data_IF_015683765738
#
_entry.id   IF_015683765738
#
_cell.length_a   1.000
_cell.length_b   1.000
_cell.length_c   1.000
_cell.angle_alpha   90.00
_cell.angle_beta   90.00
_cell.angle_gamma   90.00
#
_symmetry.space_group_name_H-M   'P 1'
#
loop_
_entity.id
_entity.type
_entity.pdbx_description
1 polymer ?
#
# COMPACT_ATOMS: atom_id res chain seq x y z
N UNK A 1 2.42 13.17 -39.60
CA UNK A 1 1.39 13.48 -38.90
C UNK A 1 1.01 12.46 -37.59
N UNK A 2 1.76 12.96 -36.59
CA UNK A 2 2.03 11.41 -35.41
C UNK A 2 0.62 11.50 -34.97
N UNK A 3 0.35 10.57 -35.68
CA UNK A 3 -1.00 10.09 -35.07
C UNK A 3 -0.91 9.06 -33.46
N UNK A 4 -0.81 10.59 -32.30
CA UNK A 4 -0.82 9.71 -31.07
C UNK A 4 -1.85 8.95 -30.86
N UNK A 5 -2.38 7.92 -31.26
CA UNK A 5 -3.43 7.36 -30.46
C UNK A 5 -2.96 6.81 -29.16
N UNK A 6 -3.56 7.29 -28.28
CA UNK A 6 -3.78 6.62 -26.63
C UNK A 6 -4.05 5.30 -26.95
N UNK A 7 -2.60 4.61 -26.55
CA UNK A 7 -2.54 2.85 -26.23
C UNK A 7 -3.45 2.75 -25.29
N UNK A 8 -5.07 1.74 -25.76
CA UNK A 8 -5.50 1.33 -24.78
C UNK A 8 -4.86 0.74 -23.57
N UNK A 9 -5.70 1.34 -22.14
CA UNK A 9 -4.98 0.59 -20.98
C UNK A 9 -5.76 -0.65 -20.67
N UNK A 10 -5.02 -1.75 -19.53
CA UNK A 10 -5.88 -2.79 -19.47
C UNK A 10 -7.21 -2.83 -18.70
N UNK A 11 -7.91 -1.84 -17.94
CA UNK A 11 -9.25 -1.69 -17.40
C UNK A 11 -9.89 -0.82 -18.08
N UNK A 12 -9.68 -0.43 -19.38
CA UNK A 12 -10.52 0.73 -20.40
C UNK A 12 -11.81 0.08 -20.42
N UNK A 13 -12.94 0.95 -20.20
CA UNK A 13 -14.18 0.14 -20.30
C UNK A 13 -14.91 -0.37 -19.12
N UNK A 14 -14.17 -0.65 -17.77
CA UNK A 14 -14.56 -1.29 -16.69
C UNK A 14 -14.47 -0.09 -16.04
N UNK A 15 -16.09 0.11 -15.26
CA UNK A 15 -16.99 0.60 -13.94
C UNK A 15 -16.47 -0.06 -12.53
N UNK A 16 -15.93 0.33 -12.08
CA UNK A 16 -15.82 0.73 -10.62
C UNK A 16 -16.67 1.78 -9.74
N UNK A 17 -17.64 0.96 -8.92
CA UNK A 17 -18.73 1.97 -7.75
C UNK A 17 -17.57 1.51 -6.74
N UNK A 18 -17.60 2.42 -5.85
CA UNK A 18 -16.86 2.12 -4.53
C UNK A 18 -17.29 2.89 -3.56
N UNK A 19 -17.79 2.32 -1.93
CA UNK A 19 -18.04 2.46 -0.97
C UNK A 19 -16.67 2.21 0.34
N UNK A 20 -15.94 3.28 -0.31
CA UNK A 20 -15.02 2.86 0.14
C UNK A 20 -14.29 4.52 0.97
N UNK A 21 -13.39 4.06 2.59
CA UNK A 21 -12.85 5.03 3.23
C UNK A 21 -11.52 4.20 3.60
N UNK A 22 -10.53 5.54 4.35
CA UNK A 22 -9.41 5.59 4.75
C UNK A 22 -8.35 4.99 3.51
N UNK A 23 -7.83 3.82 3.75
CA UNK A 23 -6.87 3.21 2.93
C UNK A 23 -6.79 2.41 2.33
N UNK A 24 -7.46 0.93 3.06
CA UNK A 24 -7.10 -0.46 1.82
C UNK A 24 -7.86 -0.69 0.72
N UNK A 25 -9.27 -0.03 1.23
CA UNK A 25 -10.20 -0.42 -0.40
C UNK A 25 -9.74 1.31 -1.41
N UNK A 26 -9.19 2.54 -0.66
CA UNK A 26 -8.90 3.85 -1.43
C UNK A 26 -7.75 3.39 -2.57
N UNK A 27 -7.06 2.54 -1.89
CA UNK A 27 -5.93 2.21 -2.34
C UNK A 27 -5.69 0.88 -3.35
N UNK A 28 -7.21 0.13 -3.28
CA UNK A 28 -7.59 -1.21 -4.47
C UNK A 28 -7.44 -0.13 -5.28
N UNK A 29 -8.57 0.45 -5.76
CA UNK A 29 -9.37 1.34 -6.28
C UNK A 29 -8.65 2.30 -7.50
N UNK A 30 -7.88 2.77 -6.85
CA UNK A 30 -6.44 3.83 -7.04
C UNK A 30 -5.90 3.23 -7.91
N UNK A 31 -5.40 1.70 -7.89
CA UNK A 31 -4.69 1.26 -8.85
C UNK A 31 -5.34 0.64 -9.63
N UNK A 32 -7.01 0.20 -9.93
CA UNK A 32 -7.62 0.09 -11.01
C UNK A 32 -7.94 1.07 -11.81
N UNK A 33 -8.01 2.57 -11.28
CA UNK A 33 -8.14 3.41 -11.66
C UNK A 33 -6.23 4.32 -12.89
N UNK A 34 -5.43 4.02 -12.14
CA UNK A 34 -4.32 3.66 -12.98
C UNK A 34 -4.20 2.96 -13.94
N UNK A 35 -4.82 1.72 -14.31
CA UNK A 35 -5.07 0.58 -15.22
C UNK A 35 -6.16 1.30 -16.27
N UNK A 36 -6.52 2.53 -15.68
CA UNK A 36 -7.89 2.50 -17.08
C UNK A 36 -9.54 2.52 -16.20
N UNK A 37 -9.74 1.99 -15.52
CA UNK A 37 -10.60 1.72 -14.88
C UNK A 37 -11.30 2.99 -14.91
N UNK A 38 -12.60 3.46 -14.41
CA UNK A 38 -13.60 4.15 -14.04
C UNK A 38 -14.01 4.39 -12.69
N UNK A 39 -13.61 5.12 -11.94
CA UNK A 39 -13.71 4.74 -10.32
C UNK A 39 -14.79 5.71 -9.90
N UNK A 40 -15.92 5.35 -9.38
CA UNK A 40 -16.50 6.63 -9.00
C UNK A 40 -16.94 5.82 -7.63
N UNK A 41 -16.37 6.62 -6.68
CA UNK A 41 -16.25 6.78 -5.38
C UNK A 41 -17.50 7.43 -4.77
N UNK A 42 -18.06 6.50 -4.03
CA UNK A 42 -19.69 7.44 -3.18
C UNK A 42 -18.73 7.73 -1.74
N UNK A 43 -19.08 9.10 -1.58
CA UNK A 43 -19.04 9.73 -0.15
C UNK A 43 -20.24 10.40 0.38
N UNK A 44 -20.08 10.68 1.61
CA UNK A 44 -21.14 11.18 2.32
C UNK A 44 -21.42 12.92 1.88
N UNK A 45 -22.64 12.82 1.64
CA UNK A 45 -22.71 14.57 1.56
C UNK A 45 -22.01 15.31 2.98
N UNK A 46 -21.82 16.93 2.62
CA UNK A 46 -20.30 17.41 3.75
C UNK A 46 -19.51 16.89 4.52
N UNK A 47 -19.56 15.35 4.40
CA UNK A 47 -18.10 15.13 5.56
C UNK A 47 -17.34 14.05 4.44
N UNK A 48 -17.78 13.30 3.52
CA UNK A 48 -16.94 12.69 2.07
C UNK A 48 -15.96 11.57 3.41
N UNK A 49 -15.15 10.98 2.63
CA UNK A 49 -14.24 10.11 3.26
C UNK A 49 -13.83 11.07 4.52
N UNK A 50 -13.56 9.89 5.79
CA UNK A 50 -12.90 10.48 6.91
C UNK A 50 -11.23 10.69 6.72
N UNK A 51 -10.64 10.66 5.34
CA UNK A 51 -9.78 10.45 5.34
C UNK A 51 -9.38 11.74 4.88
N UNK A 52 -10.05 12.65 4.29
CA UNK A 52 -10.01 13.85 3.98
C UNK A 52 -9.71 14.79 4.96
N UNK A 53 -10.18 14.41 6.22
CA UNK A 53 -9.83 15.14 7.55
C UNK A 53 -9.03 15.13 8.37
N UNK A 54 -7.26 13.65 8.36
CA UNK A 54 -7.10 12.80 8.53
C UNK A 54 -5.71 14.05 8.97
N UNK A 55 -5.46 15.21 8.09
CA UNK A 55 -4.53 15.82 8.06
C UNK A 55 -4.88 16.91 6.59
N UNK A 56 -3.63 18.17 6.68
CA UNK A 56 -3.57 19.41 5.52
C UNK A 56 -2.34 19.59 5.28
N UNK A 57 -1.66 18.52 5.80
CA UNK A 57 -0.11 18.58 4.83
C UNK A 57 0.01 19.31 3.43
N UNK A 58 -0.77 18.58 2.51
CA UNK A 58 -0.79 18.95 1.09
C UNK A 58 -1.00 20.03 0.55
N UNK A 59 -0.48 21.26 1.28
CA UNK A 59 -1.59 22.50 0.70
C UNK A 59 -3.07 22.83 1.34
N UNK A 60 -3.46 22.33 2.38
CA UNK A 60 -4.52 21.81 3.35
C UNK A 60 -5.37 20.90 2.73
N UNK A 61 -4.71 20.19 1.89
CA UNK A 61 -5.10 18.35 1.72
C UNK A 61 -4.54 17.46 2.31
N UNK A 62 -5.51 16.47 3.08
CA UNK A 62 -5.12 15.42 3.59
C UNK A 62 -4.19 14.37 2.54
N UNK A 63 -2.81 14.28 3.77
CA UNK A 63 -1.76 13.14 2.49
C UNK A 63 -2.57 11.97 2.46
N UNK A 64 -3.03 11.28 3.17
CA UNK A 64 -3.73 10.22 2.77
C UNK A 64 -4.61 10.11 1.69
N UNK A 65 -5.49 10.76 1.25
CA UNK A 65 -6.30 11.16 0.51
C UNK A 65 -6.37 11.71 -0.66
N UNK A 66 -4.91 12.21 -1.20
CA UNK A 66 -4.01 12.87 -1.98
C UNK A 66 -3.06 11.61 -2.40
N UNK A 67 -2.78 10.64 -1.62
CA UNK A 67 -2.55 9.21 -2.16
C UNK A 67 -3.03 8.34 -2.45
N UNK A 68 -4.48 8.64 -2.20
CA UNK A 68 -4.76 7.14 -2.46
C UNK A 68 -6.35 7.18 -3.82
N UNK A 69 -6.71 8.63 -4.14
CA UNK A 69 -7.46 9.10 -5.02
C UNK A 69 -7.52 9.64 -6.23
N UNK A 70 -5.91 9.77 -6.84
CA UNK A 70 -6.45 10.19 -8.03
C UNK A 70 -7.07 9.37 -9.14
N UNK A 71 -7.23 9.81 -10.48
CA UNK A 71 -8.34 9.38 -11.28
C UNK A 71 -9.24 8.78 -11.17
N UNK A 72 -10.27 9.62 -9.64
CA UNK A 72 -11.80 9.50 -9.49
C UNK A 72 -12.61 9.89 -9.73
N UNK A 73 -14.07 9.73 -9.43
CA UNK A 73 -14.75 10.56 -9.38
C UNK A 73 -15.58 10.49 -7.94
N UNK A 74 -15.61 12.08 -7.66
CA UNK A 74 -16.43 11.72 -6.23
C UNK A 74 -18.11 11.78 -6.59
N UNK A 75 -18.92 11.26 -6.12
CA UNK A 75 -20.19 11.20 -6.04
C UNK A 75 -20.57 11.32 -4.99
N UNK A 76 -21.25 12.26 -4.21
CA UNK A 76 -21.89 12.30 -2.69
C UNK A 76 -22.92 11.94 -2.96
N UNK A 77 -23.48 10.80 -1.93
CA UNK A 77 -24.43 10.08 -1.78
C UNK A 77 -24.97 9.79 0.06
N UNK A 78 -26.05 10.14 0.48
CA UNK A 78 -26.31 9.34 1.66
C UNK A 78 -27.40 8.78 1.32
N UNK A 79 -26.38 7.26 1.44
CA UNK A 79 -27.05 5.73 1.27
C UNK A 79 -27.64 5.36 2.03
N UNK A 80 -28.09 5.94 3.31
CA UNK A 80 -29.38 5.85 4.20
C UNK A 80 -30.65 6.77 3.55
N UNK A 81 -30.70 7.01 2.57
CA UNK A 81 -31.97 7.50 2.22
C UNK A 81 -32.50 6.78 0.73
N UNK A 82 -33.82 6.32 0.62
CA UNK A 82 -34.50 5.64 -0.38
C UNK A 82 -34.17 6.52 -1.65
N UNK A 83 -33.88 7.80 -1.73
CA UNK A 83 -33.84 7.99 -2.63
C UNK A 83 -32.16 7.88 -3.62
N UNK A 84 -31.56 8.02 -2.52
CA UNK A 84 -30.09 7.76 -2.87
C UNK A 84 -29.71 6.43 -3.09
N UNK A 85 -30.44 5.65 -2.30
CA UNK A 85 -30.47 3.61 -2.93
C UNK A 85 -31.09 3.58 -4.28
N UNK A 86 -31.92 4.51 -4.83
CA UNK A 86 -32.16 4.13 -5.99
C UNK A 86 -30.96 4.74 -6.67
N UNK A 87 -30.44 6.09 -6.67
CA UNK A 87 -29.08 6.43 -7.69
C UNK A 87 -28.12 5.10 -7.27
N UNK A 88 -27.49 4.63 -6.16
CA UNK A 88 -26.64 3.96 -5.86
C UNK A 88 -27.29 2.55 -6.95
N UNK A 89 -28.39 1.99 -6.91
CA UNK A 89 -29.07 0.83 -8.15
C UNK A 89 -28.64 0.99 -9.25
N UNK A 90 -29.01 2.28 -9.92
CA UNK A 90 -28.80 2.27 -11.25
C UNK A 90 -27.57 2.53 -11.23
N UNK A 91 -26.19 2.69 -10.71
CA UNK A 91 -24.92 2.81 -10.69
C UNK A 91 -24.34 1.57 -10.93
N UNK A 92 -24.62 0.50 -10.01
CA UNK A 92 -24.41 -0.93 -10.03
C UNK A 92 -25.06 -1.61 -11.09
N UNK A 93 -26.31 -1.21 -11.63
CA UNK A 93 -26.62 -1.85 -12.74
C UNK A 93 -25.80 -1.83 -13.99
N UNK A 94 -24.73 -0.56 -14.12
CA UNK A 94 -23.93 -0.35 -15.13
C UNK A 94 -22.22 -0.20 -14.44
N UNK A 95 -22.31 -0.99 -13.57
CA UNK A 95 -20.83 -1.22 -12.81
C UNK A 95 -20.62 -2.63 -13.31
N UNK A 96 -19.07 -2.55 -13.55
CA UNK A 96 -18.61 -3.85 -13.35
C UNK A 96 -18.15 -4.83 -12.09
N UNK A 97 -17.64 -3.72 -11.13
CA UNK A 97 -17.20 -4.20 -10.03
C UNK A 97 -17.87 -3.26 -8.99
N UNK A 98 -18.17 -3.57 -7.72
CA UNK A 98 -18.20 -3.21 -6.39
C UNK A 98 -17.60 -3.64 -5.50
N UNK A 99 -16.20 -2.50 -4.96
CA UNK A 99 -15.33 -2.26 -3.98
C UNK A 99 -16.20 -2.06 -2.53
N UNK A 100 -15.84 -2.56 -1.73
CA UNK A 100 -16.33 -2.04 -0.51
C UNK A 100 -15.48 -1.88 0.82
N UNK A 101 -15.46 -1.47 2.14
CA UNK A 101 -14.89 -1.57 3.28
C UNK A 101 -15.35 -1.08 4.73
N UNK A 102 -16.77 -1.15 4.03
CA UNK A 102 -17.47 -0.82 5.30
C UNK A 102 -17.73 -1.40 6.63
N UNK A 103 -18.03 -1.10 7.91
CA UNK A 103 -18.04 -1.78 8.98
C UNK A 103 -18.98 -2.93 9.13
N UNK A 104 -18.47 -4.00 9.58
CA UNK A 104 -19.14 -5.78 9.34
C UNK A 104 -20.64 -5.30 9.64
N UNK A 105 -21.02 -6.07 8.37
CA UNK A 105 -22.69 -6.41 8.23
C UNK A 105 -23.47 -5.04 7.87
N UNK A 106 -22.64 -3.86 7.77
CA UNK A 106 -23.18 -2.46 7.10
C UNK A 106 -23.35 -2.68 5.47
N UNK A 107 -23.00 -3.16 4.72
CA UNK A 107 -23.38 -3.54 3.53
C UNK A 107 -24.28 -4.40 3.15
N UNK A 108 -24.33 -5.48 3.89
CA UNK A 108 -26.22 -6.81 4.05
C UNK A 108 -26.84 -5.60 4.47
N UNK A 109 -26.85 -4.62 5.34
CA UNK A 109 -28.48 -4.32 5.82
C UNK A 109 -28.57 -3.09 5.04
N UNK A 110 -27.70 -2.58 3.57
CA UNK A 110 -28.19 -1.78 2.79
C UNK A 110 -28.72 -2.98 1.37
N UNK A 111 -28.71 -4.15 1.92
CA UNK A 111 -29.00 -4.79 0.31
C UNK A 111 -28.01 -5.07 -0.25
N UNK A 112 -26.75 -5.13 0.04
CA UNK A 112 -25.40 -4.57 -0.92
C UNK A 112 -24.48 -6.39 -0.57
N UNK A 113 -25.16 -7.06 -0.21
CA UNK A 113 -24.49 -8.49 0.12
C UNK A 113 -24.52 -9.36 -1.20
N UNK A 114 -23.62 -10.05 -1.36
CA UNK A 114 -23.06 -10.80 -2.48
C UNK A 114 -24.08 -11.46 -3.34
N UNK A 115 -24.59 -12.19 -2.62
CA UNK A 115 -26.12 -12.96 -2.67
C UNK A 115 -27.10 -12.72 -3.38
N UNK A 116 -27.64 -11.12 -3.03
CA UNK A 116 -28.68 -10.08 -3.37
C UNK A 116 -27.82 -9.25 -4.78
N UNK A 117 -26.70 -8.80 -4.59
CA UNK A 117 -26.63 -8.01 -5.67
C UNK A 117 -26.06 -9.17 -6.78
N UNK A 118 -25.85 -10.22 -6.87
CA UNK A 118 -25.50 -11.25 -7.73
C UNK A 118 -27.08 -11.84 -8.34
N UNK A 119 -28.00 -11.88 -7.52
CA UNK A 119 -29.47 -12.14 -8.03
C UNK A 119 -29.99 -10.99 -9.31
N UNK A 120 -29.16 -9.73 -8.67
CA UNK A 120 -29.96 -8.81 -9.40
C UNK A 120 -28.99 -8.18 -10.39
N UNK A 121 -27.73 -8.47 -10.84
CA UNK A 121 -26.81 -7.89 -10.98
C UNK A 121 -25.59 -9.52 -11.53
N UNK A 122 -25.72 -10.51 -11.82
CA UNK A 122 -25.33 -11.50 -12.50
C UNK A 122 -23.89 -11.46 -12.64
N UNK A 123 -23.76 -10.65 -13.25
CA UNK A 123 -21.92 -10.50 -13.64
C UNK A 123 -21.09 -9.04 -13.15
N UNK A 124 -22.04 -8.52 -11.72
CA UNK A 124 -21.29 -7.93 -11.13
C UNK A 124 -20.03 -8.46 -9.88
N UNK A 125 -19.02 -7.92 -10.11
CA UNK A 125 -18.04 -8.63 -9.02
C UNK A 125 -18.16 -7.85 -7.97
N UNK A 126 -18.40 -8.37 -6.71
CA UNK A 126 -18.34 -7.64 -5.36
C UNK A 126 -16.96 -7.99 -4.67
N UNK A 127 -16.34 -6.56 -4.26
CA UNK A 127 -15.02 -6.95 -3.74
C UNK A 127 -15.47 -6.45 -2.12
N UNK A 128 -15.35 -7.09 -0.93
CA UNK A 128 -14.96 -7.25 0.17
C UNK A 128 -14.02 -6.99 0.64
N UNK A 129 -13.52 -5.60 1.79
CA UNK A 129 -12.41 -5.75 2.40
C UNK A 129 -12.92 -5.66 3.92
N UNK A 130 -12.59 -6.42 5.06
CA UNK A 130 -12.97 -6.35 5.96
C UNK A 130 -11.54 -6.53 7.06
N UNK A 131 -11.79 -6.10 8.36
CA UNK A 131 -10.72 -6.55 9.14
C UNK A 131 -10.26 -7.99 9.64
N UNK A 132 -11.21 -8.86 9.53
CA UNK A 132 -11.04 -10.10 9.83
C UNK A 132 -11.89 -11.67 8.33
N UNK A 133 -12.28 -10.78 7.98
CA UNK A 133 -12.95 -11.72 7.39
C UNK A 133 -14.58 -12.19 7.87
N UNK A 134 -15.09 -13.09 6.49
CA UNK A 134 -16.87 -13.09 6.77
C UNK A 134 -16.57 -14.79 7.48
N UNK A 135 -16.93 -15.13 8.73
CA UNK A 135 -17.19 -16.10 9.24
C UNK A 135 -16.00 -16.09 10.43
N UNK A 136 -16.30 -17.24 11.64
CA UNK A 136 -15.17 -17.06 12.95
C UNK A 136 -15.95 -15.98 13.73
N UNK A 137 -14.72 -16.42 15.01
CA UNK A 137 -15.34 -15.52 16.06
C UNK A 137 -15.22 -14.36 16.20
N UNK A 138 -14.21 -13.35 15.25
CA UNK A 138 -13.65 -12.32 14.94
C UNK A 138 -14.42 -11.33 13.52
N UNK A 139 -15.84 -11.82 13.23
CA UNK A 139 -16.31 -11.36 11.74
C UNK A 139 -16.91 -9.79 12.11
N UNK A 140 -17.39 -9.45 13.68
CA UNK A 140 -18.15 -8.33 14.16
C UNK A 140 -17.20 -7.70 14.86
N UNK A 141 -15.83 -8.10 14.83
CA UNK A 141 -14.65 -7.21 15.28
C UNK A 141 -14.23 -6.00 14.49
N UNK A 142 -13.95 -4.89 15.58
CA UNK A 142 -13.62 -3.30 14.77
C UNK A 142 -12.13 -3.71 14.38
N UNK A 143 -11.65 -3.64 13.13
CA UNK A 143 -10.20 -3.36 12.92
C UNK A 143 -9.56 -2.16 12.35
N UNK A 144 -8.79 -1.64 12.53
CA UNK A 144 -7.51 -0.70 12.14
C UNK A 144 -6.46 -1.33 11.99
N UNK A 145 -5.65 -0.74 10.98
CA UNK A 145 -4.41 -0.78 10.88
C UNK A 145 -3.44 -1.51 11.47
N UNK A 146 -3.18 -0.77 12.86
CA UNK A 146 -2.36 -1.33 13.75
C UNK A 146 -2.56 -2.46 14.58
N UNK A 147 -4.23 -2.17 15.05
CA UNK A 147 -4.93 -3.44 15.78
C UNK A 147 -4.69 -5.10 14.28
N UNK A 148 -4.42 -4.91 13.78
CA UNK A 148 -4.32 -5.71 12.56
C UNK A 148 -2.49 -6.24 12.13
N UNK A 149 -1.51 -5.34 12.81
CA UNK A 149 -0.37 -5.56 12.59
C UNK A 149 -0.14 -6.34 14.19
N UNK A 150 -0.68 -5.84 15.48
CA UNK A 150 -0.82 -6.64 16.62
C UNK A 150 -1.21 -7.78 16.51
N UNK A 151 -2.62 -8.61 15.95
CA UNK A 151 -3.14 -9.54 15.95
C UNK A 151 -2.36 -10.35 14.81
N UNK A 152 -1.73 -10.12 13.78
CA UNK A 152 -1.24 -10.98 12.68
C UNK A 152 0.19 -10.83 13.39
N UNK A 153 1.14 -10.92 14.61
CA UNK A 153 2.34 -10.72 15.01
C UNK A 153 3.55 -10.30 14.52
N UNK A 154 2.89 -9.13 13.86
CA UNK A 154 3.80 -8.08 13.28
C UNK A 154 4.34 -7.23 14.11
N UNK A 155 4.12 -7.31 15.27
CA UNK A 155 4.92 -6.35 16.41
C UNK A 155 5.13 -6.84 17.35
N UNK A 156 5.76 -8.59 16.98
CA UNK A 156 6.18 -9.78 17.63
C UNK A 156 7.78 -9.75 17.40
N UNK A 157 7.54 -9.37 16.28
CA UNK A 157 9.27 -9.59 15.54
C UNK A 157 9.49 -8.19 15.02
N UNK A 158 9.15 -6.79 15.53
CA UNK A 158 9.59 -5.30 14.61
C UNK A 158 9.36 -4.76 15.83
N UNK A 159 10.80 -4.09 16.04
CA UNK A 159 11.48 -2.78 16.94
C UNK A 159 12.42 -3.42 17.25
N UNK A 160 13.26 -2.48 18.60
CA UNK A 160 14.52 -2.57 19.52
C UNK A 160 13.89 -4.22 19.95
N UNK A 161 15.51 -4.53 20.38
CA UNK A 161 15.64 -5.80 21.15
C UNK A 161 14.99 -6.05 22.44
N UNK A 162 14.28 -4.97 23.40
CA UNK A 162 14.10 -4.64 24.56
C UNK A 162 12.44 -4.93 24.79
N UNK A 163 11.97 -5.94 25.63
CA UNK A 163 10.37 -5.77 25.61
C UNK A 163 9.34 -5.35 25.49
N UNK A 164 9.98 -3.75 25.51
CA UNK A 164 8.77 -2.55 25.78
C UNK A 164 9.21 -1.92 24.05
N UNK A 165 9.55 -2.22 23.21
CA UNK A 165 10.82 -1.57 22.40
C UNK A 165 9.42 -2.08 20.58
N UNK A 166 8.56 -3.00 21.03
CA UNK A 166 7.87 -3.12 19.89
C UNK A 166 7.45 -1.80 18.90
N UNK A 167 7.76 -1.80 17.55
CA UNK A 167 7.51 -0.93 17.05
C UNK A 167 6.62 -1.50 16.12
N UNK A 168 5.55 -0.63 15.27
CA UNK A 168 4.65 -1.06 14.20
C UNK A 168 5.46 0.02 13.07
N UNK A 169 4.94 -0.81 11.69
CA UNK A 169 5.34 -0.77 10.45
C UNK A 169 5.09 1.29 10.44
N UNK A 170 6.09 1.42 9.50
CA UNK A 170 5.91 3.48 9.36
C UNK A 170 4.79 3.42 8.65
N UNK A 171 4.46 2.88 7.68
CA UNK A 171 2.80 3.06 7.15
C UNK A 171 1.97 1.80 7.30
N UNK A 172 0.79 2.26 6.90
CA UNK A 172 -0.25 1.41 6.64
C UNK A 172 -0.02 -0.21 6.25
N UNK A 173 0.68 -0.65 6.74
CA UNK A 173 1.32 -1.77 6.06
C UNK A 173 -0.36 -2.98 5.84
N UNK A 174 -0.74 -3.28 7.09
CA UNK A 174 -2.05 -3.68 6.86
C UNK A 174 -3.10 -3.74 5.86
N UNK A 175 -3.17 -2.06 5.77
CA UNK A 175 -4.33 -1.39 5.27
C UNK A 175 -3.58 -2.08 3.10
N UNK A 176 -2.23 -1.52 3.25
CA UNK A 176 -1.60 -1.97 1.87
C UNK A 176 -1.71 -3.12 1.61
N UNK A 177 -1.58 -4.10 2.33
CA UNK A 177 -1.52 -5.62 2.13
C UNK A 177 -2.86 -6.07 1.69
N UNK A 178 -3.89 -5.50 2.18
CA UNK A 178 -5.07 -5.93 1.87
C UNK A 178 -6.11 -5.08 0.41
N UNK A 179 -5.35 -3.99 0.14
CA UNK A 179 -5.27 -2.97 -0.89
C UNK A 179 -4.88 -4.09 -2.30
N UNK A 180 -3.54 -4.21 -2.28
CA UNK A 180 -3.02 -5.34 -3.26
C UNK A 180 -3.83 -6.56 -3.40
N UNK A 181 -4.21 -7.57 -2.15
CA UNK A 181 -4.96 -8.70 -2.39
C UNK A 181 -6.36 -8.43 -2.74
N UNK A 182 -7.10 -7.16 -2.70
CA UNK A 182 -8.54 -6.98 -3.12
C UNK A 182 -8.06 -6.68 -4.43
N UNK A 183 -6.83 -5.53 -4.81
CA UNK A 183 -6.90 -5.04 -6.55
C UNK A 183 -6.42 -6.72 -7.32
N UNK A 184 -5.38 -7.51 -6.67
CA UNK A 184 -5.22 -8.86 -7.46
C UNK A 184 -6.30 -9.61 -7.45
N UNK A 185 -7.32 -10.16 -6.00
CA UNK A 185 -8.60 -10.69 -6.32
C UNK A 185 -9.57 -10.04 -7.66
N UNK A 186 -9.78 -8.54 -7.73
CA UNK A 186 -10.58 -7.75 -9.15
C UNK A 186 -10.11 -8.29 -10.04
N UNK A 187 -8.73 -7.96 -10.33
CA UNK A 187 -7.78 -8.51 -11.48
C UNK A 187 -8.75 -10.20 -11.81
N UNK A 188 -8.25 -11.32 -10.95
CA UNK A 188 -8.76 -12.28 -11.25
C UNK A 188 -10.07 -12.60 -11.26
N UNK A 189 -11.03 -12.14 -10.46
CA UNK A 189 -12.46 -12.08 -11.37
C UNK A 189 -13.10 -11.44 -12.58
N UNK A 190 -12.24 -11.04 -12.97
CA UNK A 190 -12.32 -9.78 -14.27
C UNK A 190 -11.98 -11.01 -14.94
N UNK A 191 -10.74 -11.41 -15.47
CA UNK A 191 -10.45 -12.30 -15.66
C UNK A 191 -11.05 -14.13 -15.98
N UNK A 192 -11.87 -14.18 -14.64
CA UNK A 192 -12.74 -15.15 -14.72
C UNK A 192 -13.85 -15.29 -15.09
N UNK A 193 -14.43 -13.96 -15.13
CA UNK A 193 -15.78 -13.36 -15.77
C UNK A 193 -15.67 -13.42 -17.20
N UNK A 194 -14.54 -13.09 -17.97
CA UNK A 194 -14.46 -13.45 -19.20
C UNK A 194 -14.55 -14.88 -19.78
N UNK A 195 -14.49 -15.65 -19.06
CA UNK A 195 -14.54 -16.72 -19.61
C UNK A 195 -15.89 -17.64 -19.29
N UNK A 196 -16.65 -17.28 -18.32
CA UNK A 196 -17.68 -17.53 -17.11
C UNK A 196 -19.11 -16.71 -17.80
N UNK A 197 -18.34 -15.54 -18.13
CA UNK A 197 -19.75 -14.99 -18.50
C UNK A 197 -20.44 -13.94 -16.91
N UNK A 198 -20.02 -14.62 -15.76
CA UNK A 198 -20.70 -14.21 -14.15
C UNK A 198 -19.34 -13.47 -13.68
N UNK A 199 -19.96 -12.88 -12.70
CA UNK A 199 -19.77 -12.29 -11.69
C UNK A 199 -19.07 -13.20 -10.36
N UNK A 200 -18.25 -12.87 -9.37
CA UNK A 200 -17.84 -13.41 -8.52
C UNK A 200 -17.60 -12.35 -7.12
N UNK A 201 -17.94 -12.92 -5.83
CA UNK A 201 -17.27 -12.58 -4.61
C UNK A 201 -15.80 -12.48 -4.88
N UNK A 202 -15.09 -11.07 -4.23
CA UNK A 202 -13.80 -11.27 -3.58
C UNK A 202 -13.78 -10.89 -2.27
N UNK A 203 -13.51 -11.96 -1.71
CA UNK A 203 -13.69 -11.56 -0.20
C UNK A 203 -12.19 -11.40 0.68
N UNK A 204 -11.57 -10.23 0.93
CA UNK A 204 -10.12 -9.99 1.49
C UNK A 204 -10.27 -9.37 2.77
N UNK A 205 -9.86 -9.93 3.81
CA UNK A 205 -9.58 -10.06 5.52
C UNK A 205 -7.89 -9.14 5.46
N UNK A 206 -7.90 -7.94 5.92
CA UNK A 206 -6.49 -7.62 6.12
C UNK A 206 -5.37 -8.40 7.71
N UNK A 207 -6.53 -9.16 8.20
CA UNK A 207 -5.53 -9.98 8.87
C UNK A 207 -4.94 -10.96 7.96
N UNK A 208 -5.90 -11.85 7.28
CA UNK A 208 -5.00 -12.58 6.32
C UNK A 208 -4.16 -12.27 5.52
N UNK A 209 -4.58 -10.88 4.45
CA UNK A 209 -3.40 -10.64 4.30
C UNK A 209 -2.05 -10.37 4.80
N UNK A 210 -1.90 -9.72 6.02
CA UNK A 210 -0.85 -9.27 6.63
C UNK A 210 -0.24 -10.62 6.94
N UNK A 211 -0.79 -11.50 7.76
CA UNK A 211 -0.22 -12.93 8.21
C UNK A 211 0.29 -13.64 6.74
N UNK A 212 0.21 -13.27 5.54
CA UNK A 212 0.91 -14.17 3.86
C UNK A 212 2.10 -13.52 3.82
N UNK A 213 1.87 -12.09 4.48
CA UNK A 213 3.12 -11.40 4.04
C UNK A 213 4.34 -11.73 5.48
N UNK A 214 3.80 -12.21 6.79
CA UNK A 214 4.43 -12.97 7.74
C UNK A 214 4.94 -14.27 7.43
N UNK A 215 4.61 -14.63 6.19
CA UNK A 215 5.33 -16.21 5.74
C UNK A 215 6.35 -16.95 6.65
N UNK A 216 7.54 -16.18 6.03
CA UNK A 216 8.88 -16.73 6.77
C UNK A 216 8.73 -16.60 8.72
N UNK A 217 8.42 -15.35 9.22
CA UNK A 217 8.56 -15.45 10.58
C UNK A 217 7.58 -16.56 11.19
N UNK A 218 6.15 -16.55 10.73
CA UNK A 218 5.25 -17.46 11.13
C UNK A 218 5.89 -19.00 10.75
N UNK A 219 6.98 -19.39 9.84
CA UNK A 219 7.23 -20.78 9.32
C UNK A 219 8.65 -20.80 10.76
N UNK A 220 9.48 -19.85 10.65
CA UNK A 220 10.49 -19.95 11.68
C UNK A 220 10.31 -20.29 12.98
N UNK A 221 8.79 -19.88 13.61
CA UNK A 221 8.42 -20.54 14.95
C UNK A 221 7.42 -22.23 14.55
N UNK A 222 7.85 -22.72 13.36
CA UNK A 222 7.08 -23.48 13.24
C UNK A 222 6.99 -24.62 14.83
N UNK A 223 5.91 -25.66 14.74
CA UNK A 223 5.98 -26.31 15.94
C UNK A 223 6.07 -26.12 17.79
N UNK A 224 6.12 -24.28 17.45
CA UNK A 224 6.85 -23.62 19.13
C UNK A 224 8.29 -23.51 18.83
N UNK A 225 8.80 -23.39 17.92
CA UNK A 225 10.60 -22.94 17.63
C UNK A 225 10.47 -21.44 18.27
N UNK A 226 11.67 -21.18 18.71
CA UNK A 226 11.47 -19.44 18.51
C UNK A 226 11.09 -18.80 18.11
N UNK A 227 10.76 -17.58 17.50
CA UNK A 227 10.36 -16.77 16.49
C UNK A 227 12.05 -16.26 16.33
N UNK A 228 11.91 -14.83 15.24
CA UNK A 228 13.14 -14.14 14.95
C UNK A 228 13.25 -13.32 16.26
N UNK A 229 14.16 -12.86 16.49
CA UNK A 229 13.86 -11.85 17.84
C UNK A 229 13.93 -10.51 17.06
N UNK A 230 12.98 -9.34 18.03
CA UNK A 230 13.23 -7.90 17.44
C UNK A 230 14.98 -7.74 17.29
N UNK A 231 15.71 -7.05 15.93
CA UNK A 231 16.84 -6.60 15.94
C UNK A 231 17.08 -5.20 15.60
N UNK A 232 16.01 -4.34 15.91
CA UNK A 232 15.87 -3.32 15.61
C UNK A 232 15.36 -3.13 13.93
N UNK A 233 16.78 -1.85 13.06
CA UNK A 233 16.56 -1.92 11.43
C UNK A 233 18.05 -3.14 10.97
N UNK A 234 18.61 -3.91 11.94
CA UNK A 234 19.27 -4.83 11.29
C UNK A 234 18.36 -5.99 11.45
N UNK A 235 19.16 -7.39 10.06
CA UNK A 235 18.64 -8.37 10.24
C UNK A 235 18.46 -9.25 11.56
N UNK A 236 17.59 -9.93 11.51
CA UNK A 236 18.01 -11.01 12.88
C UNK A 236 19.10 -12.11 13.00
N UNK A 237 18.83 -12.66 11.71
CA UNK A 237 19.49 -13.93 11.78
C UNK A 237 21.18 -13.82 10.43
N UNK A 238 21.25 -12.70 10.42
CA UNK A 238 22.18 -12.26 9.41
C UNK A 238 23.23 -11.21 9.47
N UNK A 239 24.47 -11.50 9.93
CA UNK A 239 25.57 -10.20 10.41
C UNK A 239 26.17 -10.06 9.18
N UNK A 240 27.16 -8.97 9.29
CA UNK A 240 26.89 -7.97 9.36
C UNK A 240 25.47 -7.67 8.46
N UNK A 241 24.57 -7.35 8.75
CA UNK A 241 23.22 -6.72 7.74
C UNK A 241 22.41 -5.90 8.83
N UNK A 242 22.71 -4.20 8.28
CA UNK A 242 22.20 -3.06 9.22
C UNK A 242 22.77 -1.89 8.63
N UNK A 243 22.29 -1.30 9.75
CA UNK A 243 22.84 0.38 9.76
C UNK A 243 24.28 0.47 10.72
N UNK A 244 25.42 1.32 10.34
CA UNK A 244 26.76 1.19 10.67
C UNK A 244 26.62 2.73 10.92
N UNK A 245 27.07 3.40 11.65
CA UNK A 245 26.84 5.30 12.01
C UNK A 245 28.65 5.61 11.25
N UNK A 246 28.63 6.21 10.74
CA UNK A 246 30.02 6.76 10.13
C UNK A 246 30.24 8.32 11.15
N UNK A 247 31.54 8.49 10.58
CA UNK A 247 32.36 9.59 11.34
C UNK A 247 32.13 10.70 11.06
N UNK A 248 31.49 10.85 10.01
CA UNK A 248 30.37 12.57 9.68
C UNK A 248 29.26 12.76 10.56
N UNK A 249 29.06 11.61 10.96
CA UNK A 249 27.59 11.43 11.67
C UNK A 249 26.04 10.79 10.90
N UNK A 250 27.27 10.54 9.66
CA UNK A 250 25.71 9.33 8.86
C UNK A 250 25.57 8.44 9.10
N UNK A 251 24.91 7.27 8.66
CA UNK A 251 24.57 6.38 8.44
C UNK A 251 24.27 5.47 7.42
N UNK A 252 25.04 4.02 6.72
CA UNK A 252 25.09 3.45 5.88
C UNK A 252 24.77 2.36 5.81
N UNK A 253 24.05 1.79 5.55
CA UNK A 253 22.98 0.61 5.70
C UNK A 253 23.51 -0.45 4.43
N UNK A 254 24.26 -1.87 5.16
CA UNK A 254 25.25 -2.71 4.30
C UNK A 254 24.47 -3.66 4.89
N UNK A 255 24.96 -4.53 3.34
CA UNK A 255 24.34 -6.28 4.34
C UNK A 255 25.42 -7.36 3.56
N UNK A 256 25.81 -8.16 3.88
CA UNK A 256 26.81 -9.13 3.47
C UNK A 256 25.87 -10.51 3.46
N UNK A 257 25.64 -11.73 2.24
CA UNK A 257 24.70 -12.39 2.15
C UNK A 257 25.98 -14.07 2.22
N UNK A 258 26.62 -13.55 2.21
CA UNK A 258 27.88 -14.99 1.59
C UNK A 258 29.01 -14.57 2.12
N UNK A 259 30.13 -16.21 2.79
CA UNK A 259 31.77 -15.97 3.05
C UNK A 259 32.28 -15.08 1.92
N UNK A 260 32.67 -14.95 0.74
CA UNK A 260 32.77 -14.12 -0.34
C UNK A 260 33.11 -12.86 0.24
N UNK A 261 31.57 -12.33 0.19
CA UNK A 261 31.56 -11.08 0.34
C UNK A 261 31.95 -10.48 1.81
N UNK A 262 31.91 -11.72 2.75
CA UNK A 262 32.73 -11.03 4.08
C UNK A 262 34.39 -10.71 3.69
N UNK A 263 34.86 -12.11 3.37
CA UNK A 263 36.45 -11.85 2.72
C UNK A 263 36.84 -10.85 2.40
N UNK A 264 35.87 -10.20 1.41
CA UNK A 264 36.33 -8.98 0.19
C UNK A 264 35.65 -7.67 1.70
N UNK A 265 34.71 -7.84 2.55
CA UNK A 265 34.82 -6.91 3.52
C UNK A 265 35.59 -6.30 4.26
N UNK A 266 36.26 -7.56 4.90
CA UNK A 266 37.40 -7.73 6.24
C UNK A 266 38.99 -7.03 4.92
N UNK A 267 39.19 -7.55 3.72
CA UNK A 267 40.15 -7.16 3.19
C UNK A 267 40.19 -5.48 2.39
N UNK A 268 38.53 -4.99 1.84
CA UNK A 268 38.89 -3.75 0.70
C UNK A 268 38.04 -2.65 1.68
N UNK A 269 36.82 -3.21 2.81
CA UNK A 269 36.25 -2.17 3.97
C UNK A 269 36.91 -1.92 5.16
N UNK A 270 36.91 -2.65 5.52
CA UNK A 270 37.86 -2.74 7.07
C UNK A 270 39.11 -2.46 6.89
N UNK A 271 39.86 -2.76 5.87
CA UNK A 271 41.38 -2.99 5.58
C UNK A 271 42.07 -3.97 6.49
N UNK A 272 41.36 -4.61 7.44
CA UNK A 272 41.77 -5.70 8.56
C UNK A 272 41.44 -7.62 7.59
N UNK A 273 42.43 -7.51 6.49
CA UNK A 273 42.13 -8.77 6.04
C UNK A 273 41.97 -9.88 7.11
N UNK A 274 43.28 -9.98 8.41
CA UNK A 274 43.00 -11.17 9.40
C UNK A 274 41.59 -11.58 10.24
N UNK A 275 41.08 -10.74 10.33
CA UNK A 275 39.72 -10.67 10.57
C UNK A 275 38.42 -11.80 9.81
N UNK A 276 38.97 -12.35 8.61
CA UNK A 276 38.54 -13.14 8.06
C UNK A 276 38.96 -14.42 8.28
N UNK A 277 39.65 -14.51 9.03
CA UNK A 277 40.50 -15.86 9.43
C UNK A 277 40.24 -15.91 11.14
N UNK A 278 39.75 -14.75 11.65
CA UNK A 278 39.25 -14.97 13.07
C UNK A 278 37.73 -16.64 13.17
N UNK A 279 38.39 -17.35 14.58
CA UNK A 279 37.04 -18.43 14.53
C UNK A 279 35.96 -17.80 15.08
N UNK A 280 35.45 -16.85 15.70
CA UNK A 280 34.31 -16.08 16.02
C UNK A 280 33.67 -15.44 14.94
N UNK A 281 34.57 -14.94 13.74
CA UNK A 281 33.52 -14.20 12.58
C UNK A 281 34.01 -15.58 11.33
N UNK A 282 34.40 -16.32 11.32
CA UNK A 282 34.36 -17.13 10.19
C UNK A 282 33.23 -17.53 9.45
N UNK A 283 31.73 -17.85 10.05
CA UNK A 283 30.72 -18.28 9.26
C UNK A 283 29.47 -16.59 9.79
N UNK A 284 28.41 -17.33 9.14
CA UNK A 284 27.48 -16.21 9.50
C UNK A 284 26.90 -16.32 10.91
N UNK A 285 26.83 -17.93 11.43
CA UNK A 285 26.14 -18.09 12.84
C UNK A 285 27.32 -17.25 14.04
N UNK A 286 28.52 -17.66 13.37
CA UNK A 286 29.64 -16.90 14.68
C UNK A 286 29.55 -15.60 14.48
N UNK A 287 29.69 -14.98 13.42
CA UNK A 287 29.45 -13.05 13.40
C UNK A 287 28.08 -13.05 13.83
N UNK A 288 26.72 -13.90 13.66
CA UNK A 288 25.59 -13.46 14.75
C UNK A 288 25.30 -13.66 15.95
N UNK A 289 26.78 -14.38 16.15
CA UNK A 289 27.08 -15.17 17.80
C UNK A 289 27.56 -14.12 18.41
N UNK A 290 28.48 -13.21 17.79
CA UNK A 290 29.43 -12.27 18.62
C UNK A 290 29.15 -11.18 17.85
N UNK A 291 28.16 -10.97 17.60
CA UNK A 291 27.68 -8.95 16.89
C UNK A 291 28.00 -8.09 17.79
N UNK A 292 27.97 -8.30 18.71
CA UNK A 292 28.36 -6.78 19.38
C UNK A 292 29.68 -6.52 19.17
N UNK A 293 30.57 -7.55 19.09
CA UNK A 293 32.29 -7.26 19.13
C UNK A 293 32.52 -6.85 17.66
N UNK A 294 31.98 -7.63 16.89
CA UNK A 294 32.05 -7.28 15.13
C UNK A 294 31.65 -6.24 15.06
N UNK A 295 30.10 -5.61 15.73
CA UNK A 295 29.68 -4.33 15.97
C UNK A 295 30.97 -3.24 15.91
N UNK A 296 31.26 -3.46 16.84
CA UNK A 296 32.58 -2.57 17.42
C UNK A 296 33.73 -2.30 16.62
N UNK A 297 34.27 -3.34 16.39
CA UNK A 297 35.19 -3.38 15.13
C UNK A 297 34.92 -2.30 13.57
N UNK A 298 33.36 -2.96 13.30
CA UNK A 298 33.07 -1.88 12.08
C UNK A 298 33.00 -0.85 12.15
N UNK A 299 32.21 -0.30 13.14
CA UNK A 299 32.00 0.92 13.89
C UNK A 299 33.39 1.90 14.26
N UNK A 300 34.41 1.07 14.85
CA UNK A 300 35.47 1.80 15.12
C UNK A 300 36.39 1.87 13.86
N UNK A 301 36.71 1.06 12.94
CA UNK A 301 36.39 1.27 11.42
C UNK A 301 36.12 2.66 10.29
N UNK A 302 34.80 2.76 10.22
CA UNK A 302 33.90 3.77 9.98
C UNK A 302 34.11 4.89 11.03
N UNK A 303 34.51 5.22 12.18
CA UNK A 303 34.38 6.20 13.08
C UNK A 303 35.54 7.49 11.84
N UNK A 304 36.19 6.77 11.02
CA UNK A 304 36.92 8.18 10.38
C UNK A 304 36.45 8.26 9.47
N UNK A 305 35.79 7.44 8.71
CA UNK A 305 34.78 8.08 7.15
C UNK A 305 33.66 8.62 7.53
N UNK A 306 33.66 9.15 6.29
CA UNK A 306 32.13 9.81 6.06
C UNK A 306 31.33 9.00 5.50
N UNK A 307 30.40 9.21 5.07
CA UNK A 307 29.10 7.76 4.87
C UNK A 307 29.31 7.93 3.39
N UNK A 308 29.98 8.57 2.67
CA UNK A 308 30.08 8.44 1.37
C UNK A 308 31.24 7.54 0.99
N UNK A 309 32.62 7.63 1.73
CA UNK A 309 34.11 7.01 1.93
C UNK A 309 33.08 5.44 1.97
N UNK A 310 32.54 5.27 3.37
CA UNK A 310 32.10 4.28 3.43
C UNK A 310 31.63 3.48 2.23
N UNK A 311 30.71 4.09 1.07
CA UNK A 311 30.11 3.77 0.55
C UNK A 311 31.00 3.42 -1.11
N UNK A 312 31.45 4.47 -1.02
CA UNK A 312 33.12 4.07 -2.28
C UNK A 312 33.59 3.20 -1.67
N UNK A 313 33.82 2.21 -0.57
CA UNK A 313 34.43 1.25 -0.27
C UNK A 313 33.82 0.17 -0.64
N UNK A 314 32.35 0.08 0.08
CA UNK A 314 31.39 -1.09 -0.39
C UNK A 314 31.54 -1.09 -1.58
N UNK A 315 31.30 -0.30 -2.74
CA UNK A 315 30.78 -0.53 -4.22
C UNK A 315 32.44 -0.94 -5.06
N UNK A 316 33.17 -0.69 -4.45
CA UNK A 316 34.87 -1.36 -5.25
C UNK A 316 34.92 -2.45 -4.82
N UNK A 317 34.02 -3.21 -3.93
CA UNK A 317 34.24 -4.42 -3.19
C UNK A 317 33.35 -5.20 -3.36
N UNK A 318 32.33 -4.67 -4.32
CA UNK A 318 30.70 -5.15 -4.50
C UNK A 318 30.07 -5.95 -3.88
N UNK A 319 30.09 -4.95 -2.72
CA UNK A 319 28.86 -5.35 -1.49
C UNK A 319 27.44 -4.18 -1.15
N UNK A 320 26.40 -4.92 -1.25
CA UNK A 320 25.32 -4.49 -1.09
C UNK A 320 25.44 -3.31 0.11
N UNK A 321 24.77 -2.04 -0.68
CA UNK A 321 24.70 -1.18 0.61
C UNK A 321 23.66 0.13 0.60
N UNK A 322 23.36 0.68 0.91
CA UNK A 322 22.76 1.96 0.75
C UNK A 322 22.49 3.06 2.05
N UNK A 323 22.33 4.52 1.52
CA UNK A 323 22.25 5.20 2.45
C UNK A 323 20.74 5.37 3.42
N UNK A 324 21.09 5.24 4.60
CA UNK A 324 19.52 5.70 5.20
C UNK A 324 18.62 7.32 5.00
N UNK A 325 17.92 6.93 3.77
CA UNK A 325 17.04 8.61 3.56
C UNK A 325 16.48 8.34 4.22
N UNK A 326 15.88 10.12 5.18
CA UNK A 326 14.58 10.51 5.39
C UNK A 326 13.81 10.91 3.81
N UNK A 327 12.52 11.37 4.32
CA UNK A 327 11.52 11.34 3.54
C UNK A 327 11.82 12.61 2.57
N UNK A 328 12.80 13.36 2.75
CA UNK A 328 13.69 14.99 1.86
C UNK A 328 14.09 14.05 1.28
N UNK A 329 15.71 13.16 1.56
CA UNK A 329 15.97 12.15 0.33
C UNK A 329 15.52 11.27 -0.45
N UNK A 330 13.97 10.44 -0.05
CA UNK A 330 13.43 10.04 -1.14
C UNK A 330 12.90 11.16 -2.02
N UNK A 331 12.58 12.28 -1.78
CA UNK A 331 12.04 13.05 -2.89
C UNK A 331 12.81 13.05 -3.97
N UNK A 332 14.08 13.63 -3.59
CA UNK A 332 15.49 13.93 -4.43
C UNK A 332 16.21 12.69 -4.71
N UNK A 333 15.27 11.46 -4.64
CA UNK A 333 16.11 10.21 -4.76
C UNK A 333 16.73 10.34 -5.61
N UNK A 334 18.06 10.06 -6.70
CA UNK A 334 18.55 10.03 -8.08
C UNK A 334 17.90 9.09 -8.69
N UNK A 335 17.69 7.92 -8.16
CA UNK A 335 17.30 6.74 -9.40
C UNK A 335 15.68 6.72 -9.60
N UNK A 336 14.82 7.51 -8.78
CA UNK A 336 13.90 8.19 -9.27
C UNK A 336 13.41 9.15 -9.77
N UNK A 337 14.20 10.05 -9.99
CA UNK A 337 14.44 11.12 -11.04
C UNK A 337 14.82 10.41 -12.46
N UNK A 338 16.13 9.61 -12.25
CA UNK A 338 17.00 9.58 -13.43
C UNK A 338 15.61 8.41 -14.13
N UNK A 339 14.86 7.59 -13.67
CA UNK A 339 14.08 7.10 -14.25
C UNK A 339 12.48 7.62 -14.11
N UNK A 340 12.18 8.94 -14.42
CA UNK A 340 11.45 9.87 -13.96
C UNK A 340 9.98 9.33 -13.51
N UNK A 341 9.74 9.10 -12.10
CA UNK A 341 9.03 8.53 -11.65
C UNK A 341 8.07 9.03 -11.10
N UNK A 342 8.14 10.56 -11.08
CA UNK A 342 7.23 11.42 -10.93
C UNK A 342 6.39 12.10 -11.51
N UNK A 343 5.35 12.28 -12.06
CA UNK A 343 4.14 12.67 -12.49
C UNK A 343 3.74 14.15 -12.02
N UNK A 344 2.84 14.92 -12.58
CA UNK A 344 2.07 15.84 -12.16
C UNK A 344 0.39 15.45 -12.22
N UNK A 345 -0.23 15.74 -11.01
CA UNK A 345 -1.60 15.43 -11.02
C UNK A 345 -2.51 16.88 -10.48
N UNK A 346 -3.78 16.94 -11.42
CA UNK A 346 -4.00 18.24 -10.62
C UNK A 346 -5.17 17.84 -9.31
N UNK A 347 -5.05 18.45 -8.28
CA UNK A 347 -6.30 18.69 -7.23
C UNK A 347 -7.20 19.94 -6.68
N UNK A 348 -7.68 19.82 -5.96
CA UNK A 348 -8.15 21.08 -5.44
C UNK A 348 -7.51 22.13 -4.94
N UNK A 349 -6.14 21.92 -4.65
CA UNK A 349 -5.31 22.77 -4.06
C UNK A 349 -4.12 23.11 -5.11
N UNK A 350 -4.68 22.32 -6.65
CA UNK A 350 -3.61 22.50 -7.65
C UNK A 350 -2.98 21.29 -8.13
N UNK A 351 -1.94 21.59 -9.16
CA UNK A 351 -1.14 20.68 -9.58
C UNK A 351 -0.34 20.07 -8.36
N UNK A 352 0.00 18.58 -7.87
CA UNK A 352 0.22 18.23 -7.11
C UNK A 352 1.62 16.78 -7.84
N UNK A 353 2.92 16.89 -6.61
CA UNK A 353 3.50 15.75 -7.51
C UNK A 353 2.83 14.50 -7.01
N UNK A 354 2.99 13.50 -7.79
CA UNK A 354 2.75 12.20 -8.00
C UNK A 354 3.43 10.97 -8.20
N UNK A 355 3.80 10.26 -7.46
CA UNK A 355 4.52 8.98 -8.05
C UNK A 355 3.53 8.19 -8.98
N UNK A 356 4.22 7.58 -10.08
CA UNK A 356 4.03 6.71 -11.20
C UNK A 356 3.91 5.44 -10.54
N UNK A 357 2.86 4.34 -10.87
CA UNK A 357 2.73 3.34 -10.27
C UNK A 357 3.95 2.63 -10.74
N UNK A 358 3.76 1.39 -9.49
CA UNK A 358 5.83 1.15 -9.52
C UNK A 358 5.73 -0.08 -10.89
N UNK A 359 4.73 -0.76 -11.59
CA UNK A 359 5.29 -1.32 -12.69
C UNK A 359 5.13 -0.64 -13.87
N UNK A 360 5.94 -0.43 -14.65
CA UNK A 360 6.60 0.13 -16.28
C UNK A 360 5.87 -0.65 -17.00
N UNK A 361 4.64 -0.47 -18.09
CA UNK A 361 4.31 -1.16 -19.01
C UNK A 361 4.55 -0.67 -20.17
N UNK A 362 5.26 -1.67 -21.30
CA UNK A 362 5.70 -1.20 -22.80
C UNK A 362 4.41 -0.58 -23.56
N UNK A 363 3.10 -1.59 -23.16
CA UNK A 363 2.10 -1.50 -23.97
C UNK A 363 1.37 -0.16 -23.79
N UNK A 364 1.34 0.47 -22.43
CA UNK A 364 0.44 1.42 -22.29
C UNK A 364 0.89 2.04 -21.19
N UNK A 365 0.56 3.58 -20.80
CA UNK A 365 1.01 4.89 -19.63
C UNK A 365 -0.30 4.54 -19.04
N UNK A 366 -0.06 4.67 -17.46
CA UNK A 366 -1.24 4.60 -16.27
C UNK A 366 -1.78 5.80 -16.63
N UNK A 367 -3.12 5.75 -16.32
CA UNK A 367 -4.17 6.95 -15.88
C UNK A 367 -3.55 7.87 -14.64
N UNK A 368 -3.08 9.50 -14.64
CA UNK A 368 -2.76 10.02 -13.70
C UNK A 368 -3.67 11.12 -14.03
N UNK A 369 -4.52 10.75 -13.52
CA UNK A 369 -6.18 12.31 -14.05
C UNK A 369 -6.51 13.00 -12.55
N UNK A 370 -6.72 14.04 -12.34
CA UNK A 370 -7.01 14.83 -11.02
C UNK A 370 -7.35 14.24 -9.71
N UNK A 371 -7.30 14.37 -8.53
CA UNK A 371 -7.76 14.24 -6.98
C UNK A 371 -8.93 15.07 -7.20
N UNK A 372 -10.18 14.17 -6.72
CA UNK A 372 -11.59 14.93 -6.96
C UNK A 372 -11.90 15.77 -5.44
N UNK A 373 -12.63 17.02 -5.39
CA UNK A 373 -12.88 17.74 -4.64
C UNK A 373 -14.30 16.80 -4.55
N UNK A 374 -14.67 16.91 -2.83
CA UNK A 374 -15.88 16.67 -2.48
C UNK A 374 -17.02 16.48 -3.34
N UNK A 375 -17.95 15.25 -4.08
CA UNK A 375 -19.20 15.85 -4.69
C UNK A 375 -19.00 16.30 -6.41
N UNK A 376 -17.53 16.23 -6.44
CA UNK A 376 -17.17 17.32 -7.90
C UNK A 376 -17.84 16.81 -9.24
N UNK A 377 -18.16 15.76 -8.97
CA UNK A 377 -18.69 15.03 -10.22
C UNK A 377 -20.38 14.65 -9.67
N UNK A 378 -21.07 14.66 -8.95
CA UNK A 378 -22.20 14.71 -8.39
C UNK A 378 -23.57 14.74 -9.42
N UNK A 379 -23.49 16.01 -9.83
CA UNK A 379 -24.29 16.49 -10.63
C UNK A 379 -24.38 16.48 -12.04
N UNK A 380 -23.00 15.79 -12.85
CA UNK A 380 -22.54 15.63 -13.86
C UNK A 380 -23.34 13.68 -14.04
N UNK A 381 -22.08 12.60 -12.95
CA UNK A 381 -23.34 11.35 -12.93
C UNK A 381 -24.63 11.19 -12.36
N UNK A 382 -25.34 12.32 -11.97
CA UNK A 382 -26.98 11.93 -11.91
C UNK A 382 -27.00 12.19 -13.65
N UNK A 383 -27.22 13.29 -14.20
CA UNK A 383 -27.28 14.06 -15.50
C UNK A 383 -27.26 12.43 -16.94
N UNK A 384 -26.45 11.90 -16.34
CA UNK A 384 -25.67 10.64 -17.00
C UNK A 384 -26.41 9.22 -16.80
N UNK A 385 -27.08 9.47 -15.60
CA UNK A 385 -27.96 8.45 -15.17
C UNK A 385 -29.41 9.18 -15.71
N UNK A 386 -30.17 10.06 -15.87
CA UNK A 386 -30.86 10.17 -16.43
C UNK A 386 -31.75 11.10 -15.94
N UNK A 387 -31.22 11.70 -14.94
CA UNK A 387 -31.85 12.82 -13.64
C UNK A 387 -31.93 14.13 -14.33
N UNK A 388 -33.86 14.69 -14.68
CA UNK A 388 -33.31 16.23 -14.76
C UNK A 388 -33.02 17.23 -13.78
N UNK A 389 -32.48 18.21 -14.34
CA UNK A 389 -31.91 19.43 -13.22
C UNK A 389 -32.72 19.37 -12.28
N UNK A 390 -34.26 19.49 -12.47
CA UNK A 390 -35.23 19.77 -11.25
C UNK A 390 -35.14 18.32 -10.23
N UNK A 391 -35.04 17.45 -10.70
CA UNK A 391 -34.74 16.19 -9.66
C UNK A 391 -33.38 16.09 -9.30
N UNK A 392 -32.44 16.33 -9.75
CA UNK A 392 -31.03 16.60 -9.20
C UNK A 392 -31.22 17.77 -8.38
N UNK A 393 -32.18 18.92 -8.59
CA UNK A 393 -32.02 20.15 -7.39
C UNK A 393 -32.86 19.40 -5.73
N UNK A 394 -33.67 18.41 -6.14
CA UNK A 394 -34.62 17.88 -5.48
C UNK A 394 -33.61 17.08 -4.50
N UNK A 395 -32.97 16.21 -5.32
CA UNK A 395 -31.68 15.67 -4.62
C UNK A 395 -30.79 16.26 -3.17
N UNK A 396 -30.41 17.20 -3.70
CA UNK A 396 -29.54 18.79 -3.13
C UNK A 396 -30.51 18.92 -1.71
N UNK A 397 -31.85 19.31 -2.33
CA UNK A 397 -32.78 19.81 -1.05
C UNK A 397 -33.01 19.19 -0.09
N UNK A 398 -33.14 17.85 -0.18
CA UNK A 398 -33.59 16.37 0.30
C UNK A 398 -32.06 16.35 1.22
N UNK A 399 -30.77 16.79 1.11
CA UNK A 399 -29.29 16.16 1.29
C UNK A 399 -29.04 14.86 0.93
N UNK A 400 -29.74 14.57 0.10
CA UNK A 400 -29.48 12.79 0.08
C UNK A 400 -28.36 12.77 -0.91
N UNK A 401 -28.03 13.84 -1.93
CA UNK A 401 -26.40 14.27 -2.46
C UNK A 401 -25.81 15.80 -1.94
#
# INVERSE_FOLDING_TARGET
MNDTQVKPRPLDGITVVSLEHAIAAPFCTRQLADLGARVIKIERPGAGDFARGYDERVDGLASHFVWTNRSKESLTLDVKQDAATQVLDQLLAKADVLVQNLAPGAAARMGLSFEALHERFPRLIVCDISGYGEGGPYEQKKAYDLLIQSEGGFLSVTGGPGETEMAKAGCSIADIAAGMYAYTGVLSALMLRDKTGKGSRVDVSMLESLVEWMGYPLYYAYKGATPPPRAGAAHATIYPYGPFPTGDGGTVMLGLQNEREWLAFCDKVLLQPELAQDERFSSNAGRSENRTELRALIVEAFSHLSAEEVIARLDAAPIANAHVNDMAGVWAHPQLEARQRWSEVDSPAGPLPALLPPGRNSAFAPRMDPIPALGQHTDSLLAELGYAPGDIQRLHEQGAV
#
